data_IF_756690767884
#
_entry.id   IF_756690767884
#
_cell.length_a   1.000
_cell.length_b   1.000
_cell.length_c   1.000
_cell.angle_alpha   90.00
_cell.angle_beta   90.00
_cell.angle_gamma   90.00
#
_symmetry.space_group_name_H-M   'P 1'
#
loop_
_entity.id
_entity.type
_entity.pdbx_description
1 polymer ?
#
# COMPACT_ATOMS: atom_id res chain seq x y z
N UNK A 1 -1.93 10.45 -44.95
CA UNK A 1 -0.95 11.73 -44.50
C UNK A 1 -0.32 11.27 -43.16
N UNK A 2 1.28 11.90 -43.13
CA UNK A 2 2.35 11.86 -42.34
C UNK A 2 2.04 12.16 -41.24
N UNK A 3 2.03 11.54 -40.00
CA UNK A 3 2.09 11.90 -38.47
C UNK A 3 3.35 12.76 -38.65
N UNK A 4 2.88 13.96 -38.25
CA UNK A 4 4.20 14.80 -37.78
C UNK A 4 4.47 14.12 -36.57
N UNK A 5 5.83 14.18 -36.16
CA UNK A 5 6.41 13.22 -34.96
C UNK A 5 6.63 14.65 -34.32
N UNK A 6 5.70 14.35 -33.31
CA UNK A 6 5.78 15.53 -31.99
C UNK A 6 6.87 15.92 -31.32
N UNK A 7 8.15 16.51 -31.82
CA UNK A 7 9.12 16.50 -30.84
C UNK A 7 8.82 16.88 -29.39
N UNK A 8 9.11 16.34 -28.38
CA UNK A 8 8.89 16.74 -26.76
C UNK A 8 10.17 17.13 -25.93
N UNK A 9 10.29 18.47 -25.59
CA UNK A 9 11.43 18.26 -24.74
C UNK A 9 11.15 18.42 -23.40
N UNK A 10 11.78 17.62 -22.32
CA UNK A 10 11.61 17.75 -20.76
C UNK A 10 11.74 18.77 -20.46
N UNK A 11 10.61 19.28 -19.47
CA UNK A 11 10.19 20.24 -18.91
C UNK A 11 9.20 21.30 -20.34
N UNK A 12 8.54 20.83 -21.17
CA UNK A 12 7.58 21.67 -21.85
C UNK A 12 6.49 21.64 -21.09
N UNK A 13 5.72 22.77 -21.05
CA UNK A 13 4.57 22.57 -20.40
C UNK A 13 3.65 22.29 -21.08
N UNK A 14 3.48 21.54 -22.26
CA UNK A 14 2.71 21.01 -23.39
C UNK A 14 3.51 20.09 -23.63
N UNK A 15 2.73 18.98 -23.54
CA UNK A 15 3.32 17.61 -23.53
C UNK A 15 2.36 16.89 -24.82
N UNK A 16 2.81 16.57 -25.54
CA UNK A 16 2.10 16.11 -27.52
C UNK A 16 1.76 14.45 -26.75
N UNK A 17 0.51 14.22 -26.35
CA UNK A 17 -0.05 12.73 -26.28
C UNK A 17 -0.79 12.31 -27.34
N UNK A 18 -1.24 10.94 -27.50
CA UNK A 18 -1.89 9.69 -28.24
C UNK A 18 -3.08 9.23 -27.42
N UNK A 19 -4.45 9.30 -27.79
CA UNK A 19 -5.14 8.74 -26.81
C UNK A 19 -5.38 7.05 -26.68
N UNK A 20 -4.63 6.34 -27.06
CA UNK A 20 -4.19 4.96 -27.46
C UNK A 20 -5.30 3.79 -26.79
N UNK A 21 -5.67 4.13 -25.59
CA UNK A 21 -7.59 3.58 -24.99
C UNK A 21 -8.45 4.21 -24.50
N UNK A 22 -10.08 4.36 -24.30
CA UNK A 22 -10.34 4.77 -23.24
C UNK A 22 -11.17 3.83 -22.40
N UNK A 23 -11.14 3.78 -21.10
CA UNK A 23 -11.48 2.78 -20.21
C UNK A 23 -12.98 3.52 -19.38
N UNK A 24 -13.63 2.25 -19.25
CA UNK A 24 -14.70 2.81 -18.40
C UNK A 24 -14.34 2.46 -17.06
N UNK A 25 -14.87 2.95 -15.55
CA UNK A 25 -14.30 2.91 -14.22
C UNK A 25 -14.33 1.86 -14.30
N UNK A 26 -15.81 0.96 -14.38
CA UNK A 26 -16.40 -0.46 -14.19
C UNK A 26 -14.53 -1.52 -14.79
N UNK A 27 -14.08 -1.56 -15.51
CA UNK A 27 -13.15 -1.86 -16.35
C UNK A 27 -11.54 -2.09 -15.59
N UNK A 28 -11.23 -1.33 -14.37
CA UNK A 28 -10.16 -0.99 -13.69
C UNK A 28 -10.87 -1.57 -12.46
N UNK A 29 -11.89 -1.92 -11.67
CA UNK A 29 -12.08 -1.64 -10.71
C UNK A 29 -11.78 -3.65 -10.50
N UNK A 30 -11.02 -3.92 -9.16
CA UNK A 30 -10.71 -5.24 -9.02
C UNK A 30 -9.11 -5.53 -9.70
N UNK A 31 -8.43 -4.22 -10.81
CA UNK A 31 -6.79 -4.49 -11.08
C UNK A 31 -6.06 -4.12 -10.26
N UNK A 32 -5.20 -5.38 -10.10
CA UNK A 32 -4.25 -5.01 -9.03
C UNK A 32 -2.73 -4.45 -9.64
N UNK A 33 -2.32 -4.02 -8.44
CA UNK A 33 -0.67 -3.28 -9.19
C UNK A 33 -0.01 -3.76 -8.21
N UNK A 34 1.49 -3.77 -8.66
CA UNK A 34 2.61 -3.53 -7.69
C UNK A 34 3.01 -2.74 -6.59
N UNK A 35 3.10 -2.69 -5.27
CA UNK A 35 3.59 -2.09 -4.45
C UNK A 35 4.41 -1.24 -4.86
N UNK A 36 4.94 0.04 -5.05
CA UNK A 36 5.88 1.10 -5.10
C UNK A 36 6.79 0.44 -4.44
N UNK A 37 7.15 1.20 -3.03
CA UNK A 37 7.91 0.92 -2.08
C UNK A 37 7.25 -0.21 -0.80
N UNK A 38 7.98 -1.88 -1.35
CA UNK A 38 7.86 -3.11 -1.27
C UNK A 38 8.52 -3.27 -0.26
N UNK A 39 9.22 -2.37 0.63
CA UNK A 39 9.77 -2.58 1.84
C UNK A 39 9.51 -3.10 3.08
N UNK A 40 8.14 -2.89 3.41
CA UNK A 40 7.27 -3.08 4.41
C UNK A 40 5.53 -3.84 3.79
N UNK A 41 5.68 -4.81 4.22
CA UNK A 41 4.46 -5.69 3.55
C UNK A 41 3.28 -5.24 4.43
N UNK A 42 2.22 -4.87 3.55
CA UNK A 42 0.72 -4.98 4.52
C UNK A 42 0.52 -6.08 5.25
N UNK A 43 1.01 -5.95 6.34
CA UNK A 43 0.69 -6.97 7.87
C UNK A 43 -0.79 -6.36 8.36
N UNK A 44 -1.32 -7.65 8.63
CA UNK A 44 -2.43 -7.84 10.10
C UNK A 44 -1.71 -8.45 11.23
N UNK A 45 -2.39 -7.90 12.79
CA UNK A 45 -1.90 -8.92 13.63
C UNK A 45 -3.47 -10.42 13.58
N UNK A 46 -2.53 -11.57 13.95
CA UNK A 46 -3.86 -12.49 13.35
C UNK A 46 -5.33 -12.74 14.44
N UNK A 47 -4.66 -11.90 16.03
CA UNK A 47 -5.90 -11.72 16.39
C UNK A 47 -6.91 -10.73 16.30
N UNK A 48 -6.15 -9.83 15.57
CA UNK A 48 -7.58 -9.16 14.69
C UNK A 48 -8.58 -9.22 13.76
N UNK A 49 -7.88 -10.71 13.10
CA UNK A 49 -8.72 -11.32 12.11
C UNK A 49 -9.62 -12.17 12.18
N UNK A 50 -10.57 -12.36 11.33
CA UNK A 50 -11.94 -12.91 12.08
C UNK A 50 -11.41 -14.27 11.79
N UNK A 51 -11.60 -15.21 12.59
CA UNK A 51 -11.27 -17.06 12.85
C UNK A 51 -11.50 -17.67 11.60
N UNK A 52 -12.38 -17.19 11.10
CA UNK A 52 -12.82 -17.89 9.34
C UNK A 52 -12.00 -17.43 8.49
N UNK A 53 -11.60 -15.65 8.47
CA UNK A 53 -10.24 -15.65 7.60
C UNK A 53 -9.24 -16.32 7.71
N UNK A 54 -8.97 -16.44 9.22
CA UNK A 54 -7.17 -17.30 9.60
C UNK A 54 -7.12 -18.49 9.41
N UNK A 55 -8.48 -19.03 9.06
CA UNK A 55 -8.70 -20.43 8.97
C UNK A 55 -8.71 -20.79 6.80
N UNK A 56 -9.32 -19.98 6.37
CA UNK A 56 -9.21 -19.88 5.25
C UNK A 56 -8.17 -19.48 4.30
N UNK A 57 -7.03 -18.20 5.08
CA UNK A 57 -5.57 -17.97 4.95
C UNK A 57 -4.79 -19.49 4.79
N UNK A 58 -5.03 -20.17 6.34
CA UNK A 58 -4.24 -20.87 6.41
C UNK A 58 -3.89 -21.99 5.80
N UNK A 59 -5.30 -22.61 5.21
CA UNK A 59 -5.75 -23.58 3.84
C UNK A 59 -5.19 -23.37 2.53
N UNK A 60 -4.76 -22.36 2.21
CA UNK A 60 -4.44 -20.97 0.96
C UNK A 60 -2.98 -21.66 1.38
N UNK A 61 -2.41 -20.95 2.09
CA UNK A 61 -0.90 -20.83 2.66
C UNK A 61 -0.35 -22.05 3.43
N UNK A 62 0.00 -23.54 3.30
CA UNK A 62 -0.04 -24.66 3.63
C UNK A 62 1.30 -24.46 4.52
N UNK A 63 2.40 -23.68 3.78
CA UNK A 63 3.64 -23.11 4.08
C UNK A 63 3.73 -22.30 5.16
N UNK A 64 3.05 -21.31 5.53
CA UNK A 64 3.05 -20.88 6.56
C UNK A 64 2.47 -21.24 8.36
N UNK A 65 3.09 -21.14 8.96
CA UNK A 65 2.53 -21.89 10.00
C UNK A 65 2.13 -20.79 10.80
N UNK A 66 1.10 -20.15 11.67
CA UNK A 66 0.26 -19.46 12.30
C UNK A 66 0.06 -19.82 13.94
N UNK A 67 1.16 -19.78 14.54
CA UNK A 67 1.40 -19.87 15.74
C UNK A 67 0.40 -18.76 16.93
N UNK A 68 -0.88 -19.39 16.92
CA UNK A 68 -1.73 -18.40 18.22
C UNK A 68 -0.81 -17.49 19.13
N UNK A 69 -0.31 -16.47 18.84
CA UNK A 69 0.43 -15.35 19.46
C UNK A 69 0.13 -14.24 19.62
N UNK A 70 0.45 -13.12 20.64
CA UNK A 70 0.09 -12.15 20.21
C UNK A 70 0.53 -11.15 19.64
N UNK A 71 2.06 -11.96 19.22
CA UNK A 71 2.79 -11.33 17.94
C UNK A 71 3.03 -12.09 16.38
N UNK A 72 1.74 -12.70 16.00
CA UNK A 72 1.48 -13.13 14.99
C UNK A 72 0.94 -12.91 13.84
N UNK A 73 1.92 -12.30 12.38
CA UNK A 73 1.23 -11.88 11.49
C UNK A 73 1.20 -12.55 10.38
N UNK A 74 -0.30 -12.09 9.69
CA UNK A 74 -0.22 -12.35 8.09
C UNK A 74 -0.32 -11.34 7.08
N UNK A 75 0.39 -11.85 6.59
CA UNK A 75 0.53 -10.45 5.01
C UNK A 75 -0.83 -10.59 4.60
N UNK A 76 -1.18 -9.52 4.08
CA UNK A 76 -2.41 -8.66 3.33
C UNK A 76 -2.06 -8.42 2.06
N UNK A 77 -0.72 -8.88 1.42
CA UNK A 77 -0.08 -7.99 0.31
C UNK A 77 -1.81 -8.54 -0.91
N UNK A 78 -2.45 -9.02 -1.26
CA UNK A 78 -3.41 -9.85 -2.17
C UNK A 78 -4.57 -9.02 -1.74
N UNK A 79 -4.71 -8.21 -0.58
CA UNK A 79 -5.85 -7.47 -0.70
C UNK A 79 -5.87 -6.02 -0.15
N UNK A 80 -4.55 -5.78 -0.55
CA UNK A 80 -4.24 -4.46 -0.39
C UNK A 80 -4.52 -3.74 -1.89
N UNK A 81 -3.10 -3.77 -2.52
CA UNK A 81 -2.70 -3.09 -3.67
C UNK A 81 -3.60 -3.16 -5.21
N UNK A 82 -5.01 -2.56 -4.55
CA UNK A 82 -5.82 -3.21 -5.69
C UNK A 82 -6.72 -1.98 -5.85
N UNK A 83 -7.39 -1.69 -7.26
CA UNK A 83 -8.39 -0.33 -7.71
C UNK A 83 -9.96 -0.83 -7.06
N UNK A 84 -9.95 -0.07 -6.59
CA UNK A 84 -11.86 -0.20 -5.70
C UNK A 84 -12.58 1.32 -6.02
N UNK A 85 -14.25 0.56 -6.36
CA UNK A 85 -14.74 1.87 -6.66
C UNK A 85 -15.24 3.29 -6.00
N UNK A 86 -15.07 4.02 -5.87
CA UNK A 86 -14.96 5.61 -5.11
C UNK A 86 -16.29 6.56 -5.93
N UNK A 87 -17.40 6.56 -4.83
CA UNK A 87 -18.41 7.91 -5.27
C UNK A 87 -18.04 8.79 -5.25
N UNK A 88 -17.09 9.60 -4.41
CA UNK A 88 -16.58 10.62 -4.61
C UNK A 88 -15.68 11.23 -5.79
N UNK A 89 -15.02 10.60 -6.37
CA UNK A 89 -13.88 10.30 -7.32
C UNK A 89 -14.84 10.74 -8.74
N UNK A 90 -14.35 12.04 -9.54
CA UNK A 90 -14.91 12.79 -10.38
C UNK A 90 -13.71 12.88 -11.40
N UNK A 91 -14.03 12.93 -12.49
CA UNK A 91 -13.35 12.93 -14.12
C UNK A 91 -13.37 14.62 -13.95
N UNK A 92 -14.02 15.82 -13.42
CA UNK A 92 -14.07 17.03 -13.67
C UNK A 92 -12.89 17.57 -13.53
N UNK A 93 -12.11 17.76 -12.06
CA UNK A 93 -10.54 17.89 -11.56
C UNK A 93 -9.92 16.66 -11.57
N UNK A 94 -9.55 16.26 -12.62
CA UNK A 94 -8.08 15.26 -12.51
C UNK A 94 -8.48 14.14 -13.36
N UNK A 95 -7.94 12.92 -13.38
CA UNK A 95 -7.94 11.90 -13.74
C UNK A 95 -8.71 10.36 -13.68
N UNK A 96 -9.75 11.22 -12.56
CA UNK A 96 -10.75 9.77 -12.30
C UNK A 96 -9.84 9.14 -11.43
N UNK A 97 -8.86 9.18 -10.84
CA UNK A 97 -8.28 7.76 -10.29
C UNK A 97 -7.43 8.55 -8.80
N UNK A 98 -7.84 8.37 -7.64
CA UNK A 98 -7.42 9.04 -6.45
C UNK A 98 -6.97 8.02 -5.92
N UNK A 99 -5.71 8.20 -5.61
CA UNK A 99 -4.37 6.94 -4.39
C UNK A 99 -5.12 7.56 -3.00
N UNK A 100 -5.59 6.26 -1.92
CA UNK A 100 -5.42 5.66 -1.13
C UNK A 100 -4.66 5.84 -0.32
N UNK A 101 -5.15 6.11 0.83
CA UNK A 101 -3.83 6.13 1.68
C UNK A 101 -4.00 5.86 3.26
N UNK A 102 -4.91 4.54 3.74
CA UNK A 102 -5.82 4.17 5.03
C UNK A 102 -5.10 4.82 6.32
N UNK A 103 -3.72 4.80 6.38
CA UNK A 103 -2.84 5.42 7.65
C UNK A 103 -2.91 6.64 7.63
N UNK A 104 -3.15 7.69 6.65
CA UNK A 104 -2.74 9.24 6.47
C UNK A 104 -4.48 9.96 6.99
N UNK A 105 -4.97 9.51 5.66
CA UNK A 105 -6.44 10.08 5.41
C UNK A 105 -7.55 9.48 6.60
N UNK A 106 -8.62 10.21 7.23
CA UNK A 106 -9.34 9.55 7.63
C UNK A 106 -10.68 9.29 6.78
N UNK A 107 -10.93 9.67 5.79
CA UNK A 107 -11.74 9.82 4.57
C UNK A 107 -11.22 8.00 4.34
N UNK A 108 -10.21 8.65 3.94
CA UNK A 108 -9.21 7.04 2.88
C UNK A 108 -9.61 6.04 3.77
N UNK A 109 -9.32 6.18 5.48
CA UNK A 109 -9.55 4.68 6.37
C UNK A 109 -10.73 4.10 5.93
N UNK A 110 -11.74 4.74 6.13
CA UNK A 110 -13.09 4.82 5.95
C UNK A 110 -13.82 3.91 4.77
N UNK A 111 -12.99 4.41 3.82
CA UNK A 111 -13.18 4.00 2.26
C UNK A 111 -12.50 2.37 2.34
N UNK A 112 -10.91 2.42 2.58
CA UNK A 112 -9.90 1.57 2.46
C UNK A 112 -10.77 0.27 3.40
N UNK A 113 -11.83 0.90 4.48
CA UNK A 113 -12.37 -0.48 5.67
C UNK A 113 -13.65 -1.07 5.11
N UNK A 114 -14.39 -0.25 4.36
CA UNK A 114 -15.64 -0.54 3.81
C UNK A 114 -15.17 -1.57 2.60
N UNK A 115 -13.97 -0.97 1.88
CA UNK A 115 -13.63 -2.65 0.76
C UNK A 115 -13.05 -3.11 1.16
N UNK A 116 -12.57 -3.55 2.02
CA UNK A 116 -11.56 -4.74 3.14
C UNK A 116 -10.42 -4.01 2.51
N UNK A 117 -9.74 -3.21 2.01
CA UNK A 117 -8.28 -2.97 2.33
C UNK A 117 -7.19 -2.60 3.15
N UNK A 118 -6.21 -3.66 3.52
CA UNK A 118 -5.36 -3.41 4.84
C UNK A 118 -5.17 -2.02 4.41
N UNK A 119 -4.75 -1.41 5.55
CA UNK A 119 -3.52 -0.11 6.13
C UNK A 119 -2.04 -0.61 5.61
N UNK A 120 -1.26 0.24 5.75
CA UNK A 120 -0.12 -0.03 5.71
C UNK A 120 1.05 0.83 6.75
N UNK A 121 1.43 0.14 7.90
CA UNK A 121 1.54 0.54 9.24
C UNK A 121 2.89 -0.43 9.74
N UNK A 122 3.49 0.44 10.50
CA UNK A 122 4.52 -0.42 11.47
C UNK A 122 4.03 -0.51 13.01
N UNK A 123 4.80 -1.65 13.51
CA UNK A 123 4.41 -1.83 14.88
C UNK A 123 5.82 -1.90 15.59
N UNK A 124 5.82 -0.95 16.87
CA UNK A 124 6.34 -0.46 17.92
C UNK A 124 6.47 -2.02 19.16
N UNK A 125 8.00 -1.84 19.58
CA UNK A 125 8.02 -2.90 20.48
C UNK A 125 7.14 -3.15 21.52
N UNK A 126 6.34 -1.75 21.98
CA UNK A 126 4.89 -1.86 22.84
C UNK A 126 3.44 -2.71 22.35
N UNK A 127 3.61 -2.91 20.90
CA UNK A 127 2.52 -3.76 19.82
C UNK A 127 2.11 -1.91 19.64
N UNK A 128 1.95 -1.14 19.98
CA UNK A 128 1.51 -0.18 19.00
C UNK A 128 1.81 -0.24 17.40
N UNK A 129 0.28 0.39 16.99
CA UNK A 129 0.56 0.66 15.41
C UNK A 129 0.63 2.00 15.24
N UNK A 130 1.40 1.99 13.92
CA UNK A 130 2.36 3.68 13.97
C UNK A 130 2.01 3.56 12.59
N UNK A 131 1.40 4.69 11.40
CA UNK A 131 2.31 4.76 10.36
C UNK A 131 3.82 4.53 9.76
N UNK A 132 4.17 4.56 8.58
CA UNK A 132 5.28 4.00 8.20
C UNK A 132 6.20 4.96 8.36
N UNK A 133 5.75 6.64 8.73
CA UNK A 133 6.89 7.53 9.19
C UNK A 133 6.52 8.11 10.72
N UNK A 134 7.50 8.48 11.65
CA UNK A 134 7.27 9.63 12.75
C UNK A 134 6.23 10.75 12.37
N UNK A 135 5.75 11.71 13.28
CA UNK A 135 4.85 12.78 12.98
C UNK A 135 6.05 13.81 12.56
N UNK A 136 7.43 14.12 12.55
CA UNK A 136 8.36 14.64 11.30
C UNK A 136 8.75 14.32 9.85
N UNK A 137 8.34 12.91 9.61
CA UNK A 137 7.90 12.91 8.32
C UNK A 137 9.15 11.71 8.23
N UNK A 138 10.04 11.41 9.06
CA UNK A 138 11.13 10.13 8.82
C UNK A 138 10.15 8.36 9.09
N UNK A 139 11.02 7.61 8.14
CA UNK A 139 10.69 6.23 8.28
C UNK A 139 11.83 5.74 9.96
N UNK A 140 10.53 5.19 10.49
CA UNK A 140 11.41 4.39 11.87
C UNK A 140 12.86 3.49 11.50
N UNK A 141 13.63 3.61 13.01
CA UNK A 141 14.68 2.97 12.40
C UNK A 141 14.23 1.26 12.35
N UNK A 142 15.12 0.38 12.21
CA UNK A 142 14.29 -1.16 12.44
C UNK A 142 14.87 -1.05 14.10
N UNK A 143 15.13 -0.81 15.17
CA UNK A 143 15.37 -1.02 15.89
C UNK A 143 14.29 0.11 17.02
N UNK A 144 13.53 0.32 16.47
CA UNK A 144 11.93 0.86 16.92
C UNK A 144 10.82 0.41 16.62
N UNK A 145 11.19 -0.75 15.52
CA UNK A 145 9.81 -1.71 15.90
C UNK A 145 10.11 -2.99 16.49
N UNK A 146 8.47 -3.34 16.45
CA UNK A 146 8.65 -4.92 17.36
C UNK A 146 9.50 -5.87 16.68
N UNK A 147 10.54 -6.89 17.33
CA UNK A 147 11.20 -7.92 16.14
C UNK A 147 10.26 -8.71 15.35
N UNK A 148 9.30 -9.25 16.06
CA UNK A 148 8.22 -10.25 15.58
C UNK A 148 7.65 -9.90 13.89
N UNK A 149 7.10 -8.19 14.25
CA UNK A 149 7.15 -7.19 12.99
C UNK A 149 7.98 -7.47 11.66
N UNK A 150 9.26 -7.39 12.22
CA UNK A 150 10.50 -7.26 11.48
C UNK A 150 10.52 -7.97 10.99
N UNK A 151 10.21 -9.42 11.45
CA UNK A 151 10.84 -10.57 10.55
C UNK A 151 9.51 -10.89 9.78
N UNK A 152 8.30 -10.56 10.04
CA UNK A 152 7.65 -10.96 9.34
C UNK A 152 7.04 -10.29 8.17
N UNK A 153 7.13 -8.97 8.62
CA UNK A 153 6.33 -7.95 7.30
C UNK A 153 7.62 -6.86 6.89
N UNK A 154 8.88 -6.94 6.90
CA UNK A 154 10.28 -6.15 6.90
C UNK A 154 10.85 -6.66 5.76
N UNK A 155 11.20 -6.18 4.43
CA UNK A 155 12.33 -6.23 4.52
C UNK A 155 13.83 -5.61 4.64
N UNK A 156 13.94 -6.50 5.07
CA UNK A 156 15.19 -5.55 6.27
C UNK A 156 16.22 -4.78 5.44
N UNK A 157 16.76 -6.22 4.16
CA UNK A 157 17.66 -5.30 3.02
C UNK A 157 17.20 -4.01 2.51
N UNK A 158 16.38 -3.92 2.16
CA UNK A 158 15.41 -2.70 1.30
C UNK A 158 15.23 -1.50 1.93
N UNK A 159 14.54 -2.10 3.11
CA UNK A 159 14.50 -0.87 4.11
C UNK A 159 15.55 -0.14 4.90
N UNK A 160 16.14 -0.81 5.38
CA UNK A 160 17.61 -0.06 6.52
C UNK A 160 18.08 1.22 5.48
N UNK A 161 18.05 0.87 3.56
CA UNK A 161 18.68 2.29 3.21
C UNK A 161 17.96 3.51 3.19
N UNK A 162 16.76 3.54 3.82
CA UNK A 162 15.95 4.39 4.26
C UNK A 162 15.45 4.83 4.79
N UNK A 163 16.08 3.77 6.46
CA UNK A 163 15.59 3.97 7.74
C UNK A 163 16.21 5.25 8.24
N UNK A 164 15.50 6.06 8.93
CA UNK A 164 16.03 7.06 9.62
C UNK A 164 15.65 8.37 8.61
N UNK A 165 15.23 8.13 7.22
CA UNK A 165 15.76 9.04 6.33
C UNK A 165 14.14 9.73 6.52
N UNK A 166 14.22 10.79 5.73
CA UNK A 166 12.69 11.69 5.13
C UNK A 166 12.28 10.92 4.30
N UNK A 167 10.82 10.78 4.39
CA UNK A 167 10.30 10.02 3.41
C UNK A 167 10.71 10.68 1.96
N UNK A 168 10.43 12.29 2.07
CA UNK A 168 10.72 12.72 0.40
C UNK A 168 12.22 12.86 -0.04
N UNK A 169 13.17 11.95 0.42
CA UNK A 169 14.61 11.78 0.07
C UNK A 169 14.74 10.19 -0.09
N UNK A 170 13.59 9.39 -0.41
CA UNK A 170 13.36 8.10 -0.47
C UNK A 170 13.29 7.66 -2.31
N UNK A 171 12.97 8.63 -2.87
CA UNK A 171 12.35 8.32 -4.25
C UNK A 171 13.85 8.73 -5.13
#
# INVERSE_FOLDING_TARGET
GAEAEMVYTPGDKVVPYRVAAVYAASDLIGMRYRQLMPWVKPCEKVNHLAPEFVREYASAHPDKTFTAGRDTFVELADEAFRVIPGDYVTTEDGTGIVHIAPTFGADDAKVAKAAGVPGLYMVTPKGETRPMVDLTGKYYTVDELAPSFVEACVDTSAYTRHAGEYVKNAY
#
